data_IF_937324101574
#
_entry.id   IF_937324101574
#
_cell.length_a   1.000
_cell.length_b   1.000
_cell.length_c   1.000
_cell.angle_alpha   90.00
_cell.angle_beta   90.00
_cell.angle_gamma   90.00
#
_symmetry.space_group_name_H-M   'P 1'
#
loop_
_entity.id
_entity.type
_entity.pdbx_description
1 polymer ?
#
# COMPACT_ATOMS: atom_id res chain seq x y z
N UNK A 1 6.72 71.89 19.09
CA UNK A 1 6.14 70.59 18.75
C UNK A 1 7.42 69.62 18.21
N UNK A 2 8.39 70.07 17.68
CA UNK A 2 9.20 69.27 16.85
C UNK A 2 10.48 68.78 17.37
N UNK A 3 10.59 68.94 18.73
CA UNK A 3 12.07 68.63 19.46
C UNK A 3 11.29 67.10 20.10
N UNK A 4 10.23 67.15 20.65
CA UNK A 4 9.76 65.60 21.48
C UNK A 4 9.35 64.60 20.45
N UNK A 5 8.74 64.87 19.17
CA UNK A 5 8.87 63.83 18.46
C UNK A 5 10.50 63.22 17.97
N UNK A 6 11.14 63.94 17.72
CA UNK A 6 12.66 63.58 17.50
C UNK A 6 13.18 62.55 18.28
N UNK A 7 13.00 63.06 19.81
CA UNK A 7 13.15 62.45 20.94
C UNK A 7 12.32 60.37 21.16
N UNK A 8 11.33 60.68 20.90
CA UNK A 8 10.62 59.80 20.93
C UNK A 8 11.00 58.71 19.98
N UNK A 9 11.07 59.13 18.37
CA UNK A 9 11.69 58.27 17.57
C UNK A 9 12.93 57.49 17.56
N UNK A 10 13.99 58.63 18.42
CA UNK A 10 14.97 57.98 18.87
C UNK A 10 15.01 56.80 19.76
N UNK A 11 13.79 57.19 21.20
CA UNK A 11 14.01 56.44 21.97
C UNK A 11 13.15 55.18 21.32
N UNK A 12 12.29 54.76 20.19
CA UNK A 12 11.88 54.11 19.80
C UNK A 12 12.53 53.31 18.67
N UNK A 13 13.90 54.03 18.12
CA UNK A 13 14.72 53.08 17.69
C UNK A 13 15.75 52.28 18.20
N UNK A 14 15.91 53.26 19.35
CA UNK A 14 16.68 52.89 20.32
C UNK A 14 16.33 50.82 21.13
N UNK A 15 15.32 51.55 21.28
CA UNK A 15 14.26 50.15 21.44
C UNK A 15 14.05 49.35 20.30
N UNK A 16 14.08 49.51 19.23
CA UNK A 16 14.06 48.43 18.20
C UNK A 16 15.63 48.28 17.80
N UNK A 17 16.95 48.72 18.36
CA UNK A 17 18.34 48.50 17.99
C UNK A 17 18.75 47.92 19.16
N UNK A 18 17.63 47.38 20.55
CA UNK A 18 18.12 46.99 21.82
C UNK A 18 17.36 45.61 21.57
N UNK A 19 16.59 45.49 20.78
CA UNK A 19 15.42 44.28 20.53
C UNK A 19 16.24 43.45 19.21
N UNK A 20 17.22 43.57 18.52
CA UNK A 20 18.01 42.30 17.39
C UNK A 20 19.13 41.46 18.67
N UNK A 21 18.10 40.94 19.54
CA UNK A 21 19.13 39.56 20.31
C UNK A 21 19.60 38.68 19.08
N UNK A 22 20.81 38.60 19.03
CA UNK A 22 21.53 37.76 17.96
C UNK A 22 21.10 36.81 18.51
N UNK A 23 20.07 35.85 17.83
CA UNK A 23 19.21 34.31 17.45
C UNK A 23 20.56 33.66 17.59
N UNK A 24 20.91 32.98 18.89
CA UNK A 24 21.72 32.12 19.15
C UNK A 24 21.55 30.96 17.87
N UNK A 25 22.37 30.25 17.52
CA UNK A 25 21.89 28.91 16.49
C UNK A 25 22.90 27.82 16.74
N UNK A 26 21.96 26.82 17.09
CA UNK A 26 22.99 25.38 17.35
C UNK A 26 23.22 24.99 15.87
N UNK A 27 24.35 24.35 16.23
CA UNK A 27 25.16 24.27 14.88
C UNK A 27 25.13 22.92 14.56
N UNK A 28 24.73 22.02 15.05
CA UNK A 28 25.02 20.26 15.09
C UNK A 28 24.33 19.60 16.15
N UNK A 29 24.23 18.27 16.16
CA UNK A 29 23.68 17.16 17.23
C UNK A 29 24.92 16.24 17.23
N UNK A 30 26.38 16.25 18.18
CA UNK A 30 27.12 16.00 18.44
C UNK A 30 26.80 14.04 18.39
N UNK A 31 26.19 14.10 19.08
CA UNK A 31 25.93 12.21 19.44
C UNK A 31 23.82 12.24 19.68
N UNK A 32 24.11 10.92 19.24
CA UNK A 32 22.53 10.22 20.00
C UNK A 32 22.76 9.04 20.40
N UNK A 33 21.74 8.96 22.02
CA UNK A 33 22.26 7.21 22.20
C UNK A 33 20.69 7.36 22.42
N UNK A 34 20.77 5.78 22.55
CA UNK A 34 19.23 5.20 23.08
C UNK A 34 19.66 4.83 24.39
N UNK A 35 18.78 4.79 25.62
CA UNK A 35 18.22 4.78 26.72
C UNK A 35 17.46 3.29 26.74
N UNK A 36 18.28 2.34 27.35
CA UNK A 36 16.82 1.53 27.88
C UNK A 36 17.37 0.38 29.28
N UNK A 37 16.66 0.30 29.95
CA UNK A 37 16.59 -0.33 31.26
C UNK A 37 17.98 -0.36 32.11
N UNK A 38 18.25 1.24 32.14
CA UNK A 38 19.26 1.95 32.37
C UNK A 38 20.73 1.89 31.88
N UNK A 39 20.45 1.73 30.62
CA UNK A 39 22.00 1.64 30.02
C UNK A 39 22.18 2.24 29.12
N UNK A 40 23.30 3.45 28.40
CA UNK A 40 22.81 4.04 27.46
C UNK A 40 23.95 3.53 26.11
N UNK A 41 23.46 3.46 25.29
CA UNK A 41 24.47 3.09 23.98
C UNK A 41 24.13 4.11 22.82
N UNK A 42 25.03 4.14 22.35
CA UNK A 42 25.56 5.17 20.77
C UNK A 42 24.52 4.25 19.58
N UNK A 43 23.77 5.38 19.12
CA UNK A 43 22.94 5.24 17.83
C UNK A 43 23.37 4.45 16.83
N UNK A 44 24.62 4.52 16.97
CA UNK A 44 25.50 3.72 15.46
C UNK A 44 25.25 2.33 15.85
N UNK A 45 24.61 1.38 14.93
CA UNK A 45 24.73 -0.17 14.93
C UNK A 45 23.65 -0.62 15.38
N UNK A 46 23.03 0.29 16.45
CA UNK A 46 21.22 0.29 17.33
C UNK A 46 20.32 0.09 16.42
N UNK A 47 19.08 -0.32 16.59
CA UNK A 47 18.06 -0.11 16.20
C UNK A 47 17.17 0.31 16.94
N UNK A 48 16.67 1.15 16.84
CA UNK A 48 15.47 2.08 17.72
C UNK A 48 13.78 1.11 17.68
N UNK A 49 13.77 1.02 18.83
CA UNK A 49 12.28 0.36 19.09
C UNK A 49 11.07 0.83 20.34
N UNK A 50 9.85 0.34 19.83
CA UNK A 50 8.96 1.07 20.73
C UNK A 50 9.75 0.88 22.60
N UNK A 51 9.49 2.06 22.82
CA UNK A 51 9.76 2.28 24.25
C UNK A 51 10.73 3.00 24.91
N UNK A 52 11.95 3.08 23.39
CA UNK A 52 13.35 3.37 23.42
C UNK A 52 13.05 4.67 24.23
N UNK A 53 13.98 5.27 25.10
CA UNK A 53 14.33 6.67 25.35
C UNK A 53 15.41 7.11 24.08
N UNK A 54 15.34 8.37 23.18
CA UNK A 54 16.47 8.43 22.65
C UNK A 54 16.72 9.99 23.13
N UNK A 55 17.98 9.76 23.57
CA UNK A 55 18.53 11.33 23.96
C UNK A 55 19.36 11.65 22.72
N UNK A 56 19.55 13.13 22.92
CA UNK A 56 20.11 13.92 21.69
C UNK A 56 21.10 14.82 22.44
N UNK A 57 22.61 14.67 22.43
CA UNK A 57 23.51 15.73 23.07
C UNK A 57 23.96 16.46 22.07
N UNK A 58 23.33 17.61 22.49
CA UNK A 58 23.32 19.17 21.82
C UNK A 58 24.11 20.33 22.54
N UNK A 59 25.59 20.23 22.34
CA UNK A 59 25.67 21.14 22.39
C UNK A 59 25.10 22.84 23.01
N UNK A 60 25.58 23.47 24.28
CA UNK A 60 25.14 24.75 24.44
C UNK A 60 23.18 24.90 24.16
N UNK A 61 22.76 23.71 24.05
CA UNK A 61 21.16 23.99 24.24
C UNK A 61 20.45 24.38 25.22
N UNK A 62 20.96 24.69 26.27
CA UNK A 62 20.49 25.23 27.33
C UNK A 62 20.83 27.16 27.32
N UNK A 63 21.75 27.30 26.57
CA UNK A 63 22.27 28.78 26.10
C UNK A 63 20.99 28.94 24.73
N UNK A 64 21.03 28.47 23.91
CA UNK A 64 19.95 28.22 22.84
C UNK A 64 18.77 28.61 23.10
N UNK A 65 18.37 27.80 24.12
CA UNK A 65 16.27 27.64 24.40
C UNK A 65 16.51 29.19 25.44
N UNK A 66 17.38 29.89 26.24
CA UNK A 66 17.08 30.38 27.10
C UNK A 66 17.24 31.97 26.52
N UNK A 67 18.42 31.88 25.27
CA UNK A 67 18.80 33.01 24.10
C UNK A 67 17.47 33.15 23.11
N UNK A 68 16.99 32.44 22.84
CA UNK A 68 15.50 32.65 21.76
C UNK A 68 14.24 32.31 22.87
N UNK A 69 14.27 32.51 23.95
CA UNK A 69 13.18 32.50 25.13
C UNK A 69 11.74 31.07 24.21
N UNK A 70 12.76 29.80 23.92
CA UNK A 70 11.65 28.64 23.38
C UNK A 70 11.95 27.89 24.83
N UNK A 71 10.71 27.36 24.89
CA UNK A 71 10.04 26.38 26.19
C UNK A 71 10.22 24.82 26.03
N UNK A 72 10.71 23.95 27.15
CA UNK A 72 11.13 22.61 26.39
C UNK A 72 9.81 21.75 25.61
N UNK A 73 8.66 22.49 26.32
CA UNK A 73 7.50 22.27 25.49
C UNK A 73 7.61 22.29 24.04
N UNK A 74 8.16 23.13 23.31
CA UNK A 74 8.04 23.93 21.97
C UNK A 74 9.73 23.11 21.27
N UNK A 75 9.84 21.67 21.42
CA UNK A 75 11.01 21.26 21.68
C UNK A 75 10.43 19.33 21.22
N UNK A 76 10.92 19.57 19.62
CA UNK A 76 9.58 17.90 19.26
C UNK A 76 11.08 17.10 18.39
N UNK A 77 11.26 15.87 19.21
CA UNK A 77 12.04 15.23 17.76
C UNK A 77 11.32 14.88 16.59
N UNK A 78 12.00 14.80 15.81
CA UNK A 78 12.01 14.68 14.28
C UNK A 78 12.14 13.44 13.73
N UNK A 79 11.57 12.48 12.71
CA UNK A 79 12.23 11.79 11.90
C UNK A 79 12.34 12.23 10.68
N UNK A 80 13.03 12.30 9.45
CA UNK A 80 13.38 12.72 8.48
C UNK A 80 12.68 14.17 8.42
N UNK A 81 11.51 14.56 7.59
CA UNK A 81 11.12 15.39 7.96
C UNK A 81 9.92 15.60 9.14
N UNK A 82 8.99 14.37 9.33
CA UNK A 82 8.29 14.48 9.81
C UNK A 82 8.42 15.00 11.67
N UNK A 83 7.53 16.03 12.34
CA UNK A 83 7.83 16.38 13.66
C UNK A 83 6.92 15.57 14.77
N UNK A 84 7.27 15.03 15.38
CA UNK A 84 6.87 14.17 16.42
C UNK A 84 6.57 15.05 18.02
N UNK A 85 5.25 15.56 17.73
CA UNK A 85 5.05 17.15 19.15
C UNK A 85 4.32 15.73 19.83
N UNK A 86 3.59 14.61 19.48
CA UNK A 86 3.24 13.79 20.15
C UNK A 86 4.18 13.58 21.88
N UNK A 87 5.65 13.43 21.64
CA UNK A 87 6.05 13.07 22.84
C UNK A 87 6.81 14.45 23.52
N UNK A 88 6.80 14.54 24.29
CA UNK A 88 7.00 15.88 24.95
C UNK A 88 8.71 15.34 25.60
N UNK A 89 9.39 16.48 25.43
CA UNK A 89 10.82 16.64 25.85
C UNK A 89 10.97 16.74 26.85
N UNK A 90 11.67 15.30 27.53
CA UNK A 90 12.38 16.06 28.91
C UNK A 90 14.48 16.08 29.17
N UNK A 91 14.44 16.87 30.15
CA UNK A 91 16.27 17.20 30.47
C UNK A 91 15.96 16.31 31.78
N UNK A 92 17.56 16.03 32.39
CA UNK A 92 17.99 16.07 33.74
C UNK A 92 18.08 17.33 34.23
N UNK A 93 18.74 17.94 33.80
CA UNK A 93 19.22 19.55 33.80
C UNK A 93 19.35 20.14 32.04
N UNK A 94 19.28 21.17 32.28
CA UNK A 94 19.45 22.21 31.16
C UNK A 94 21.17 22.35 30.36
N UNK A 95 22.11 22.28 31.58
CA UNK A 95 23.01 22.71 31.54
C UNK A 95 23.86 21.04 31.14
N UNK A 96 23.33 19.86 30.95
CA UNK A 96 23.81 18.47 30.30
C UNK A 96 23.92 18.69 29.13
N UNK A 97 23.09 19.78 28.36
CA UNK A 97 23.21 19.58 27.06
C UNK A 97 22.03 18.64 26.32
N UNK A 98 22.13 17.58 27.14
CA UNK A 98 20.97 16.41 26.58
C UNK A 98 19.20 16.50 27.45
N UNK A 99 18.91 16.10 25.68
CA UNK A 99 17.75 16.35 25.47
C UNK A 99 16.91 14.68 24.91
N UNK A 100 15.87 14.55 25.96
CA UNK A 100 15.44 13.55 25.73
C UNK A 100 14.02 12.92 25.21
N UNK A 101 13.58 11.90 24.63
CA UNK A 101 12.50 11.50 24.24
C UNK A 101 11.93 9.97 24.58
N UNK A 102 10.67 9.92 25.04
CA UNK A 102 10.53 8.15 24.84
C UNK A 102 9.34 8.55 24.05
N UNK A 103 10.02 6.99 23.22
CA UNK A 103 9.23 6.70 22.03
C UNK A 103 8.11 5.76 21.96
N UNK A 104 7.07 5.41 22.06
CA UNK A 104 6.20 5.05 21.94
C UNK A 104 5.46 4.81 20.34
N UNK A 105 5.06 3.60 19.88
CA UNK A 105 4.03 3.41 18.63
C UNK A 105 2.72 3.79 19.15
N UNK A 106 1.82 3.52 20.27
CA UNK A 106 0.97 3.42 20.52
C UNK A 106 0.58 5.01 21.03
N UNK A 107 1.70 5.73 21.25
CA UNK A 107 1.72 7.37 21.36
C UNK A 107 1.33 7.68 20.19
N UNK A 108 1.38 7.30 18.94
CA UNK A 108 1.31 8.30 17.62
C UNK A 108 0.72 8.94 17.24
N UNK A 109 0.38 9.83 17.07
CA UNK A 109 -0.83 10.30 16.40
C UNK A 109 -1.15 9.94 14.86
N UNK A 110 -2.35 9.49 14.75
CA UNK A 110 -3.29 8.89 13.59
C UNK A 110 -1.97 9.33 11.93
N UNK A 111 -1.81 10.96 11.84
CA UNK A 111 -1.03 11.39 10.97
C UNK A 111 0.74 11.35 10.98
N UNK A 112 1.22 11.38 11.59
CA UNK A 112 2.77 10.61 11.81
C UNK A 112 2.64 9.30 12.23
N UNK A 113 1.47 8.35 12.39
CA UNK A 113 1.84 6.81 12.74
C UNK A 113 1.56 6.71 10.70
N UNK A 114 0.59 7.28 9.85
CA UNK A 114 0.46 6.95 8.73
C UNK A 114 1.71 7.33 7.72
N UNK A 115 2.23 8.71 8.35
CA UNK A 115 4.05 8.96 7.52
C UNK A 115 4.94 8.25 7.79
N UNK A 116 5.40 7.70 9.08
CA UNK A 116 6.18 6.55 9.22
C UNK A 116 6.16 5.15 8.43
N UNK A 117 4.81 4.46 8.82
CA UNK A 117 4.50 3.51 8.63
C UNK A 117 4.69 3.22 6.70
N UNK A 118 4.63 4.56 5.82
CA UNK A 118 4.96 4.47 4.54
C UNK A 118 6.40 5.11 4.36
N UNK A 119 7.10 5.05 5.41
CA UNK A 119 8.63 5.06 4.82
C UNK A 119 8.72 3.36 4.10
N UNK A 120 9.90 3.49 2.98
CA UNK A 120 10.47 2.58 2.88
C UNK A 120 10.97 1.60 4.13
N UNK A 121 11.19 -0.04 3.94
CA UNK A 121 11.84 -0.84 4.47
C UNK A 121 10.62 -1.92 4.63
N UNK A 122 9.90 -1.85 5.20
CA UNK A 122 9.25 -2.73 5.99
C UNK A 122 8.54 -2.38 7.30
N UNK A 123 9.12 -3.98 8.04
CA UNK A 123 9.26 -3.37 9.83
C UNK A 123 10.17 -2.32 10.17
N UNK A 124 11.16 -2.86 9.59
CA UNK A 124 12.54 -2.19 9.87
C UNK A 124 13.08 -0.40 9.26
N UNK A 125 12.76 0.86 9.54
CA UNK A 125 12.60 1.54 8.46
C UNK A 125 14.01 2.55 8.73
N UNK A 126 14.46 2.97 7.54
CA UNK A 126 15.77 3.85 8.01
C UNK A 126 15.04 5.21 8.05
N UNK A 127 15.89 5.82 8.92
CA UNK A 127 15.45 7.25 9.57
C UNK A 127 16.65 8.12 9.84
N UNK A 128 16.31 9.65 9.18
CA UNK A 128 17.31 10.06 9.78
C UNK A 128 16.79 11.01 11.29
N UNK A 129 17.91 10.74 12.36
CA UNK A 129 16.54 11.45 13.54
C UNK A 129 17.23 12.92 13.44
N UNK A 130 16.18 14.10 14.26
CA UNK A 130 16.56 15.56 14.26
C UNK A 130 15.82 16.02 15.45
N UNK A 131 15.94 17.21 15.58
CA UNK A 131 15.02 17.84 17.11
C UNK A 131 14.53 18.93 16.10
N UNK A 132 13.37 19.91 16.47
CA UNK A 132 12.79 20.82 16.03
C UNK A 132 12.75 21.46 17.31
N UNK A 133 13.64 23.08 17.50
CA UNK A 133 13.13 23.83 18.77
C UNK A 133 12.67 24.83 18.31
N UNK A 134 11.31 25.47 18.34
CA UNK A 134 11.26 26.65 18.32
C UNK A 134 10.99 26.39 16.32
N UNK A 135 11.64 27.50 15.18
CA UNK A 135 11.70 27.46 14.24
C UNK A 135 12.94 27.01 13.51
N UNK A 136 13.71 26.28 14.46
CA UNK A 136 15.21 25.92 14.26
C UNK A 136 15.12 24.00 13.97
N UNK A 137 15.10 23.75 12.94
CA UNK A 137 15.01 22.29 12.76
C UNK A 137 16.48 21.89 12.47
N UNK A 138 17.11 20.64 13.17
CA UNK A 138 18.67 20.37 12.69
C UNK A 138 18.34 18.86 12.99
N UNK A 139 18.92 18.55 11.89
CA UNK A 139 19.22 16.81 11.98
C UNK A 139 20.32 16.51 12.32
N UNK A 140 20.31 14.67 12.96
CA UNK A 140 21.95 14.59 12.84
C UNK A 140 21.73 13.64 11.40
N UNK A 141 23.71 14.13 11.45
CA UNK A 141 23.92 13.86 10.22
C UNK A 141 24.38 12.53 10.46
N UNK A 142 24.01 11.33 11.08
CA UNK A 142 24.06 9.70 10.06
C UNK A 142 22.45 9.23 10.36
N UNK A 143 22.26 8.32 9.38
CA UNK A 143 20.88 7.42 9.09
C UNK A 143 21.11 6.54 10.50
N UNK A 144 19.65 6.26 10.63
CA UNK A 144 19.84 5.46 11.94
C UNK A 144 18.80 4.21 11.45
N UNK A 145 18.25 3.15 12.08
CA UNK A 145 17.22 1.99 11.60
C UNK A 145 16.17 2.03 12.85
N UNK A 146 14.84 2.07 12.79
CA UNK A 146 13.52 1.78 13.58
C UNK A 146 12.80 0.68 13.53
N UNK A 147 12.43 -0.01 14.09
CA UNK A 147 11.86 -1.14 14.05
C UNK A 147 10.73 -0.92 14.63
N UNK A 148 9.40 -1.18 13.86
CA UNK A 148 7.68 -0.83 14.01
C UNK A 148 6.97 -2.44 14.14
N UNK A 149 7.22 -2.53 16.13
CA UNK A 149 6.17 -3.89 16.28
C UNK A 149 5.11 -4.10 15.95
N UNK A 150 4.31 -3.01 15.57
CA UNK A 150 2.75 -2.96 14.68
C UNK A 150 3.05 -3.70 13.03
N UNK A 151 4.27 -3.50 12.16
CA UNK A 151 4.20 -3.66 11.47
C UNK A 151 5.01 -5.06 11.23
N UNK A 152 5.76 -5.38 12.25
CA UNK A 152 6.28 -7.01 11.64
C UNK A 152 4.97 -7.65 12.37
N UNK A 153 4.20 -7.61 12.94
CA UNK A 153 2.99 -8.55 13.85
C UNK A 153 1.91 -8.39 12.42
N UNK A 154 1.67 -7.48 11.79
CA UNK A 154 0.84 -7.29 10.73
C UNK A 154 1.13 -7.32 9.40
N UNK A 155 2.62 -7.40 9.40
CA UNK A 155 3.22 -8.28 8.30
C UNK A 155 2.77 -9.81 8.13
N UNK A 156 2.91 -10.36 8.96
CA UNK A 156 2.96 -11.54 9.65
C UNK A 156 1.21 -12.17 8.94
N UNK A 157 0.20 -11.39 10.05
CA UNK A 157 -1.20 -11.40 9.35
C UNK A 157 -1.66 -11.19 8.28
N UNK A 158 -0.76 -10.30 7.62
CA UNK A 158 -0.94 -10.21 5.42
C UNK A 158 -0.81 -11.44 4.99
N UNK A 159 0.68 -12.16 5.11
CA UNK A 159 0.84 -13.20 4.77
C UNK A 159 -0.29 -14.46 4.83
N UNK A 160 -1.38 -14.61 5.86
CA UNK A 160 -1.48 -15.52 6.36
C UNK A 160 -2.74 -15.29 5.71
N UNK A 161 -3.18 -13.78 5.82
CA UNK A 161 -4.55 -13.87 4.55
C UNK A 161 -4.32 -13.82 3.60
N UNK A 162 -3.01 -13.71 2.86
CA UNK A 162 -2.68 -14.39 1.29
C UNK A 162 -3.16 -15.45 1.28
N UNK A 163 -2.07 -16.60 2.14
CA UNK A 163 -2.20 -17.65 2.01
C UNK A 163 -3.98 -18.40 2.58
N UNK A 164 -4.41 -18.15 3.47
CA UNK A 164 -5.87 -18.22 3.49
C UNK A 164 -7.14 -17.59 2.48
N UNK A 165 -6.26 -16.95 1.77
CA UNK A 165 -7.04 -16.29 0.57
C UNK A 165 -7.27 -17.28 -0.58
N UNK A 166 -5.42 -17.92 -0.45
CA UNK A 166 -5.33 -18.46 -1.89
C UNK A 166 -5.67 -20.33 -1.71
N UNK A 167 -6.00 -20.26 -0.66
CA UNK A 167 -6.83 -21.93 0.27
C UNK A 167 -8.45 -21.43 -0.22
N UNK A 168 -8.60 -20.44 0.01
CA UNK A 168 -10.45 -20.01 -0.34
C UNK A 168 -10.63 -19.90 -2.02
N UNK A 169 -10.03 -19.58 -2.59
CA UNK A 169 -9.98 -19.28 -3.91
C UNK A 169 -9.41 -21.32 -4.51
N UNK A 170 -8.95 -21.61 -3.94
CA UNK A 170 -8.86 -23.18 -3.91
C UNK A 170 -9.94 -23.30 -3.59
N UNK A 171 -10.61 -23.82 -2.90
CA UNK A 171 -11.73 -24.25 -2.35
C UNK A 171 -12.81 -23.90 -3.09
N UNK A 172 -12.93 -22.85 -3.61
CA UNK A 172 -14.28 -21.97 -4.63
C UNK A 172 -14.01 -22.75 -5.69
N UNK A 173 -12.80 -23.08 -6.56
CA UNK A 173 -12.62 -23.61 -7.41
C UNK A 173 -13.17 -24.88 -7.33
N UNK A 174 -13.27 -25.97 -6.24
CA UNK A 174 -13.22 -27.08 -6.47
C UNK A 174 -14.58 -27.37 -5.62
N UNK A 175 -15.63 -26.17 -4.27
CA UNK A 175 -16.75 -26.46 -4.08
C UNK A 175 -18.01 -25.67 -4.86
N UNK A 176 -17.78 -24.67 -5.38
CA UNK A 176 -18.30 -23.49 -6.18
C UNK A 176 -18.15 -23.60 -7.25
N UNK A 177 -17.54 -24.78 -8.06
CA UNK A 177 -17.30 -24.53 -9.42
C UNK A 177 -17.78 -24.04 -10.78
N UNK A 178 -19.19 -24.50 -10.11
CA UNK A 178 -20.88 -23.85 -10.98
C UNK A 178 -20.52 -22.34 -10.98
N UNK A 179 -19.86 -21.80 -10.45
CA UNK A 179 -19.86 -20.04 -10.47
C UNK A 179 -18.86 -19.78 -11.36
N UNK A 180 -17.68 -20.47 -11.62
CA UNK A 180 -16.79 -19.89 -12.56
C UNK A 180 -17.41 -20.76 -13.88
N UNK A 181 -17.57 -21.88 -14.02
CA UNK A 181 -17.98 -22.70 -15.32
C UNK A 181 -19.02 -21.73 -16.11
N UNK A 182 -18.80 -22.04 -17.48
CA UNK A 182 -19.63 -21.46 -18.42
C UNK A 182 -20.77 -22.30 -18.96
N UNK A 183 -22.11 -21.48 -18.75
CA UNK A 183 -23.94 -22.36 -18.55
C UNK A 183 -23.40 -23.07 -20.42
N UNK A 184 -24.30 -24.26 -20.14
CA UNK A 184 -24.78 -24.84 -21.11
C UNK A 184 -25.67 -24.60 -21.87
N UNK A 185 -26.03 -24.53 -23.31
CA UNK A 185 -27.59 -24.09 -23.55
C UNK A 185 -28.25 -25.08 -23.05
N UNK A 186 -29.77 -23.95 -22.53
CA UNK A 186 -30.72 -24.78 -21.65
C UNK A 186 -32.24 -25.14 -22.53
N UNK A 187 -31.91 -24.81 -24.26
CA UNK A 187 -33.00 -24.98 -24.70
C UNK A 187 -33.17 -26.27 -25.78
N UNK A 188 -32.22 -26.95 -25.43
CA UNK A 188 -32.16 -28.56 -26.24
C UNK A 188 -32.30 -29.48 -25.49
N UNK A 189 -33.24 -30.17 -25.96
CA UNK A 189 -33.51 -31.95 -25.52
C UNK A 189 -32.29 -32.94 -26.13
N UNK A 190 -31.06 -32.29 -25.54
CA UNK A 190 -30.31 -33.07 -25.95
C UNK A 190 -29.72 -34.32 -24.75
N UNK A 191 -29.93 -35.17 -25.19
CA UNK A 191 -29.46 -36.06 -24.53
C UNK A 191 -28.25 -35.83 -24.15
N UNK A 192 -27.13 -35.82 -25.30
CA UNK A 192 -26.05 -35.06 -25.44
C UNK A 192 -25.78 -34.06 -24.24
N UNK A 193 -26.20 -33.17 -23.77
CA UNK A 193 -25.60 -32.41 -22.35
C UNK A 193 -26.42 -32.72 -21.19
N UNK A 194 -26.83 -33.90 -20.85
CA UNK A 194 -27.58 -34.26 -19.41
C UNK A 194 -26.13 -34.95 -18.56
N UNK A 195 -26.23 -34.69 -17.47
CA UNK A 195 -24.72 -35.26 -16.73
C UNK A 195 -23.51 -34.22 -17.42
N UNK A 196 -23.52 -33.62 -18.29
CA UNK A 196 -22.10 -32.49 -18.41
C UNK A 196 -22.20 -31.33 -17.52
N UNK A 197 -20.49 -31.00 -17.29
CA UNK A 197 -20.58 -29.48 -16.79
C UNK A 197 -19.75 -28.82 -17.44
N UNK A 198 -20.05 -27.47 -17.86
CA UNK A 198 -19.34 -26.65 -18.63
C UNK A 198 -18.46 -26.29 -17.87
N UNK A 199 -17.74 -26.03 -19.18
CA UNK A 199 -15.64 -25.74 -18.96
C UNK A 199 -15.68 -24.38 -18.36
N UNK A 200 -14.44 -24.29 -17.21
CA UNK A 200 -14.01 -22.98 -16.82
C UNK A 200 -14.04 -21.84 -17.99
N UNK A 201 -14.63 -20.84 -16.97
CA UNK A 201 -14.80 -19.27 -17.89
C UNK A 201 -13.58 -18.61 -17.47
N UNK A 202 -12.60 -18.53 -18.14
CA UNK A 202 -11.82 -17.58 -18.28
C UNK A 202 -12.11 -15.87 -17.63
N UNK A 203 -13.46 -15.12 -17.99
CA UNK A 203 -13.94 -14.44 -17.32
C UNK A 203 -14.23 -14.36 -16.10
N UNK A 204 -14.68 -15.19 -15.66
CA UNK A 204 -15.35 -15.52 -14.38
C UNK A 204 -14.27 -15.60 -13.23
N UNK A 205 -13.11 -16.73 -13.72
CA UNK A 205 -12.12 -17.19 -12.90
C UNK A 205 -11.21 -15.57 -12.46
N UNK A 206 -11.14 -14.71 -13.52
CA UNK A 206 -10.40 -13.70 -13.82
C UNK A 206 -11.25 -12.79 -13.09
N UNK A 207 -12.57 -12.38 -12.95
CA UNK A 207 -12.91 -11.53 -12.05
C UNK A 207 -12.97 -11.97 -10.60
N UNK A 208 -13.39 -13.40 -10.62
CA UNK A 208 -13.32 -13.20 -8.59
C UNK A 208 -11.74 -13.17 -8.67
N UNK A 209 -10.92 -13.46 -9.29
CA UNK A 209 -9.66 -13.31 -8.73
C UNK A 209 -9.35 -12.12 -8.19
N UNK A 210 -9.73 -10.79 -8.94
CA UNK A 210 -9.65 -9.51 -8.63
C UNK A 210 -10.34 -9.21 -7.48
N UNK A 211 -12.00 -9.31 -7.71
CA UNK A 211 -12.53 -8.94 -7.00
C UNK A 211 -12.02 -9.40 -5.07
N UNK A 212 -11.59 -10.97 -5.39
CA UNK A 212 -11.51 -11.72 -4.07
C UNK A 212 -10.12 -10.75 -3.84
N UNK A 213 -9.00 -10.51 -3.95
CA UNK A 213 -7.73 -10.04 -3.90
C UNK A 213 -8.30 -8.13 -3.39
N UNK A 214 -9.01 -7.88 -4.24
CA UNK A 214 -9.00 -6.80 -3.54
C UNK A 214 -9.97 -6.12 -2.56
N UNK A 215 -10.94 -7.30 -1.96
CA UNK A 215 -11.55 -7.40 -0.28
C UNK A 215 -10.95 -8.18 0.25
N UNK A 216 -10.30 -8.22 0.06
CA UNK A 216 -8.98 -9.43 1.07
C UNK A 216 -7.99 -8.38 1.53
N UNK A 217 -7.20 -7.43 0.32
CA UNK A 217 -6.72 -5.86 0.59
C UNK A 217 -7.53 -5.06 1.37
N UNK A 218 -8.73 -5.20 1.06
CA UNK A 218 -9.72 -3.73 2.07
C UNK A 218 -9.90 -4.15 2.95
N UNK A 219 -9.88 -5.44 3.58
CA UNK A 219 -10.12 -5.48 4.82
C UNK A 219 -8.78 -5.66 6.03
N UNK A 220 -7.90 -5.96 5.15
CA UNK A 220 -6.46 -6.07 5.56
C UNK A 220 -5.97 -4.68 5.94
N UNK A 221 -6.01 -3.99 5.00
CA UNK A 221 -5.75 -2.13 5.48
C UNK A 221 -6.51 -1.90 6.17
N UNK A 222 -7.88 -1.80 6.46
CA UNK A 222 -9.01 -1.37 7.46
C UNK A 222 -8.51 -1.98 8.72
N UNK A 223 -8.12 -3.30 8.60
CA UNK A 223 -8.12 -3.85 9.99
C UNK A 223 -6.88 -3.50 10.71
N UNK A 224 -5.37 -2.76 9.83
CA UNK A 224 -4.72 -2.35 10.39
C UNK A 224 -4.16 -0.74 10.88
N UNK A 225 -5.05 -0.03 9.71
CA UNK A 225 -4.80 1.55 9.53
C UNK A 225 -6.12 2.09 10.71
N UNK A 226 -7.22 1.16 10.47
CA UNK A 226 -8.56 1.94 10.77
C UNK A 226 -9.08 2.74 10.02
N UNK A 227 -8.39 2.85 8.60
CA UNK A 227 -9.14 3.80 7.45
C UNK A 227 -9.37 3.26 6.67
N UNK A 228 -10.93 3.55 6.50
CA UNK A 228 -11.65 3.27 5.13
C UNK A 228 -11.34 3.90 3.85
N UNK A 229 -10.67 4.64 3.76
CA UNK A 229 -10.24 5.41 2.34
C UNK A 229 -9.32 5.08 1.87
N UNK A 230 -8.93 3.32 1.26
CA UNK A 230 -7.99 2.66 1.16
C UNK A 230 -8.12 2.29 -0.19
N UNK A 231 -9.62 2.00 -0.87
CA UNK A 231 -10.06 1.19 -2.40
C UNK A 231 -9.53 2.90 -3.13
N UNK A 232 -8.63 2.55 -4.38
CA UNK A 232 -7.93 3.29 -5.31
C UNK A 232 -8.79 3.25 -6.67
N UNK A 233 -8.41 4.36 -7.64
CA UNK A 233 -8.77 4.22 -8.66
C UNK A 233 -8.41 2.31 -9.59
N UNK A 234 -7.29 2.52 -9.34
CA UNK A 234 -6.03 1.10 -9.73
C UNK A 234 -7.33 -0.02 -9.99
N UNK A 235 -7.99 -0.20 -8.30
CA UNK A 235 -8.88 -1.55 -7.93
C UNK A 235 -9.82 -1.33 -8.66
N UNK A 236 -10.98 -0.06 -8.75
CA UNK A 236 -12.02 0.15 -9.36
C UNK A 236 -11.98 -0.31 -11.19
N UNK A 237 -10.72 0.06 -11.92
CA UNK A 237 -10.42 0.01 -13.38
C UNK A 237 -9.88 -1.67 -13.09
N UNK A 238 -9.42 -2.37 -12.29
CA UNK A 238 -9.15 -3.78 -12.23
C UNK A 238 -10.05 -4.41 -12.56
N UNK A 239 -11.39 -3.99 -11.48
CA UNK A 239 -12.66 -4.62 -11.66
C UNK A 239 -13.51 -4.09 -12.77
N UNK A 240 -13.24 -3.08 -13.11
CA UNK A 240 -13.86 -2.85 -14.28
C UNK A 240 -13.71 -3.44 -15.80
N UNK A 241 -12.41 -3.69 -15.64
CA UNK A 241 -11.87 -4.73 -16.88
C UNK A 241 -12.25 -6.18 -16.98
N UNK A 242 -12.03 -6.83 -15.37
CA UNK A 242 -13.00 -7.86 -15.78
C UNK A 242 -14.34 -8.51 -15.85
N UNK A 243 -15.07 -6.88 -15.74
CA UNK A 243 -16.01 -7.46 -16.04
C UNK A 243 -17.15 -7.45 -17.32
N UNK A 244 -15.71 -6.52 -17.43
CA UNK A 244 -16.22 -5.62 -19.74
C UNK A 244 -15.55 -7.14 -19.74
N UNK A 245 -14.77 -7.52 -19.74
CA UNK A 245 -14.30 -9.12 -20.28
C UNK A 245 -15.03 -10.30 -20.26
N UNK A 246 -15.62 -10.12 -18.91
CA UNK A 246 -17.37 -11.40 -18.85
C UNK A 246 -18.23 -10.94 -19.87
N UNK A 247 -18.53 -9.62 -19.59
CA UNK A 247 -19.03 -9.49 -20.68
C UNK A 247 -19.37 -9.74 -22.14
N UNK A 248 -18.18 -9.39 -22.74
CA UNK A 248 -17.44 -9.38 -23.98
C UNK A 248 -17.70 -11.14 -24.45
N UNK A 249 -16.88 -11.71 -23.49
CA UNK A 249 -17.24 -13.26 -23.77
C UNK A 249 -18.67 -13.97 -23.85
N UNK A 250 -19.41 -13.16 -22.69
CA UNK A 250 -20.89 -13.55 -22.77
C UNK A 250 -21.50 -13.09 -24.44
N UNK A 251 -21.63 -12.13 -24.56
CA UNK A 251 -21.96 -11.36 -25.61
C UNK A 251 -22.01 -13.03 -26.90
N UNK A 252 -20.17 -12.92 -27.42
CA UNK A 252 -19.71 -13.89 -28.42
C UNK A 252 -20.21 -15.23 -28.39
N UNK A 253 -20.64 -15.70 -27.02
CA UNK A 253 -21.23 -16.95 -26.87
C UNK A 253 -22.91 -16.97 -27.35
N UNK A 254 -23.68 -16.08 -27.07
CA UNK A 254 -25.25 -16.31 -27.24
C UNK A 254 -24.53 -15.77 -28.66
N UNK A 255 -23.91 -15.12 -29.28
CA UNK A 255 -24.10 -14.90 -30.83
C UNK A 255 -23.68 -16.63 -31.37
N UNK A 256 -22.78 -17.20 -31.09
CA UNK A 256 -22.39 -18.38 -31.60
C UNK A 256 -23.70 -19.49 -30.96
N UNK A 257 -24.39 -19.57 -29.99
CA UNK A 257 -25.61 -20.40 -29.43
C UNK A 257 -26.77 -20.25 -30.56
N UNK A 258 -27.04 -18.74 -30.86
CA UNK A 258 -28.43 -18.62 -32.01
C UNK A 258 -27.55 -18.99 -33.25
N UNK A 259 -26.18 -19.08 -33.66
CA UNK A 259 -26.02 -19.69 -35.33
C UNK A 259 -26.19 -21.42 -35.02
N UNK A 260 -25.97 -22.12 -33.81
CA UNK A 260 -26.11 -23.17 -33.45
C UNK A 260 -27.02 -24.22 -33.25
N UNK A 261 -28.28 -22.87 -33.29
CA UNK A 261 -29.92 -23.36 -32.71
C UNK A 261 -30.52 -23.69 -34.33
N UNK A 262 -29.93 -23.57 -35.31
CA UNK A 262 -30.75 -23.60 -36.70
C UNK A 262 -30.00 -25.20 -36.93
N UNK A 263 -29.21 -25.58 -36.60
CA UNK A 263 -28.05 -27.20 -36.82
C UNK A 263 -28.19 -28.17 -35.92
N UNK A 264 -28.37 -28.91 -35.64
CA UNK A 264 -28.81 -29.88 -34.66
C UNK A 264 -27.26 -30.22 -34.62
N UNK A 265 -26.17 -30.70 -35.58
CA UNK A 265 -24.59 -31.08 -34.87
C UNK A 265 -24.07 -29.59 -34.88
N UNK A 266 -24.15 -28.79 -35.13
CA UNK A 266 -23.61 -27.47 -34.92
C UNK A 266 -24.13 -27.46 -33.23
N UNK A 267 -25.03 -27.65 -33.25
CA UNK A 267 -25.52 -27.73 -31.56
C UNK A 267 -24.43 -28.59 -30.88
N UNK A 268 -24.24 -29.70 -31.18
CA UNK A 268 -23.96 -30.61 -30.64
C UNK A 268 -22.12 -30.69 -30.39
N UNK A 269 -21.28 -29.86 -31.34
CA UNK A 269 -20.27 -29.31 -31.43
C UNK A 269 -19.99 -28.32 -30.72
N UNK A 270 -20.99 -27.78 -30.35
CA UNK A 270 -20.67 -26.44 -29.56
C UNK A 270 -21.04 -26.84 -28.56
N UNK A 271 -22.21 -27.33 -27.94
CA UNK A 271 -21.58 -28.03 -26.63
C UNK A 271 -20.26 -29.12 -26.18
N UNK A 272 -19.99 -29.90 -27.01
CA UNK A 272 -18.65 -30.70 -26.69
C UNK A 272 -17.56 -29.47 -26.36
N UNK A 273 -17.94 -28.57 -27.20
CA UNK A 273 -16.46 -27.86 -27.69
C UNK A 273 -16.70 -26.74 -26.00
N UNK A 274 -18.03 -26.73 -25.66
CA UNK A 274 -18.47 -25.99 -23.98
C UNK A 274 -18.59 -26.52 -22.71
N UNK A 275 -18.06 -28.19 -22.97
CA UNK A 275 -17.92 -29.07 -21.66
C UNK A 275 -17.19 -29.44 -21.41
N UNK A 276 -16.46 -29.52 -19.91
CA UNK A 276 -15.05 -29.32 -19.62
C UNK A 276 -15.23 -30.98 -19.77
N UNK A 277 -13.51 -30.82 -20.40
CA UNK A 277 -13.04 -32.09 -21.19
C UNK A 277 -11.78 -32.46 -19.99
N UNK A 278 -11.44 -31.67 -19.53
CA UNK A 278 -10.36 -32.00 -18.00
C UNK A 278 -10.21 -30.98 -17.01
N UNK A 279 -9.05 -30.69 -16.15
CA UNK A 279 -9.02 -30.14 -14.98
C UNK A 279 -8.96 -28.41 -15.21
N UNK A 280 -9.32 -27.53 -14.29
CA UNK A 280 -9.32 -26.16 -14.40
C UNK A 280 -8.40 -25.40 -15.26
N UNK A 281 -7.01 -25.67 -15.21
CA UNK A 281 -5.94 -25.03 -16.03
C UNK A 281 -5.92 -25.13 -17.51
N UNK A 282 -6.50 -26.80 -17.65
CA UNK A 282 -6.59 -26.98 -19.09
C UNK A 282 -8.00 -26.37 -19.61
N UNK A 283 -8.89 -25.83 -18.67
CA UNK A 283 -9.87 -25.27 -19.23
C UNK A 283 -9.65 -23.53 -19.79
N UNK A 284 -8.98 -23.07 -18.94
CA UNK A 284 -8.54 -21.82 -18.77
C UNK A 284 -7.74 -21.60 -19.45
N UNK A 285 -6.18 -22.60 -20.20
CA UNK A 285 -5.05 -22.57 -21.18
C UNK A 285 -5.03 -22.87 -22.34
N UNK A 286 -6.52 -23.86 -22.78
CA UNK A 286 -6.40 -24.17 -23.61
C UNK A 286 -8.01 -23.55 -24.93
N UNK A 287 -8.01 -23.88 -25.79
CA UNK A 287 -8.44 -23.64 -26.93
C UNK A 287 -9.06 -25.01 -27.94
N UNK A 288 -9.86 -24.98 -28.40
CA UNK A 288 -10.32 -26.30 -29.77
C UNK A 288 -9.02 -27.31 -29.51
N UNK A 289 -8.09 -25.97 -30.24
CA UNK A 289 -6.52 -27.06 -30.80
C UNK A 289 -5.57 -27.19 -29.70
N UNK A 290 -5.99 -27.20 -28.60
CA UNK A 290 -4.68 -26.89 -27.25
C UNK A 290 -4.46 -25.79 -26.83
N UNK A 291 -3.48 -26.05 -26.12
CA UNK A 291 -2.64 -25.14 -24.94
C UNK A 291 -2.63 -23.52 -26.20
N UNK A 292 -3.65 -22.40 -26.24
CA UNK A 292 -3.54 -20.92 -26.69
C UNK A 292 -2.43 -20.04 -25.95
N UNK A 293 -1.38 -19.61 -27.04
CA UNK A 293 -0.38 -18.60 -26.33
C UNK A 293 -0.97 -17.09 -25.73
N UNK A 294 -2.06 -16.78 -26.04
CA UNK A 294 -2.74 -15.30 -25.55
C UNK A 294 -3.64 -15.84 -24.53
N UNK A 295 -3.89 -16.51 -24.31
CA UNK A 295 -4.87 -17.18 -22.90
C UNK A 295 -3.45 -16.99 -21.96
N UNK A 296 -2.50 -17.95 -22.59
CA UNK A 296 -1.41 -18.11 -21.27
C UNK A 296 -0.46 -16.67 -21.23
N UNK A 297 -0.33 -16.02 -21.92
CA UNK A 297 -0.57 -14.44 -21.93
C UNK A 297 -0.74 -13.82 -21.15
N UNK A 298 -2.33 -13.55 -21.23
CA UNK A 298 -3.34 -12.79 -20.22
C UNK A 298 -3.14 -13.37 -18.86
N UNK A 299 -3.02 -15.09 -18.56
CA UNK A 299 -3.13 -15.71 -17.17
C UNK A 299 -1.34 -15.44 -17.00
N UNK A 300 -0.54 -15.11 -17.49
CA UNK A 300 0.83 -14.74 -16.39
C UNK A 300 0.89 -13.64 -16.47
N UNK A 301 0.22 -12.08 -17.26
CA UNK A 301 0.35 -11.01 -17.00
C UNK A 301 -1.29 -10.78 -15.29
N UNK A 302 -1.52 -11.12 -15.73
CA UNK A 302 -2.58 -11.48 -14.19
C UNK A 302 -2.09 -12.32 -13.12
N UNK A 303 -1.28 -12.64 -13.13
CA UNK A 303 -0.79 -13.28 -11.66
C UNK A 303 0.29 -12.48 -11.34
N UNK A 304 1.12 -11.94 -12.27
CA UNK A 304 2.26 -11.00 -12.03
C UNK A 304 1.44 -9.82 -10.98
N UNK A 305 0.55 -9.06 -12.04
CA UNK A 305 -0.01 -8.19 -11.72
C UNK A 305 -0.30 -8.53 -9.81
N UNK A 306 -1.45 -9.01 -9.89
CA UNK A 306 -1.40 -9.99 -8.75
C UNK A 306 -0.67 -9.72 -7.60
N UNK A 307 0.30 -10.95 -8.00
CA UNK A 307 1.71 -11.05 -6.82
C UNK A 307 1.87 -9.62 -6.20
N UNK A 308 2.55 -8.64 -7.55
CA UNK A 308 2.80 -7.20 -7.74
C UNK A 308 1.88 -6.47 -6.42
N UNK A 309 0.04 -6.21 -6.91
CA UNK A 309 -0.94 -5.96 -5.89
C UNK A 309 -0.76 -6.53 -4.13
N UNK A 310 -0.63 -7.34 -4.21
CA UNK A 310 -0.52 -8.51 -2.63
C UNK A 310 0.58 -7.80 -2.09
N UNK A 311 2.04 -7.80 -2.84
CA UNK A 311 2.99 -7.49 -2.41
C UNK A 311 2.76 -6.00 -1.72
N UNK A 312 2.50 -5.24 -2.79
CA UNK A 312 2.17 -3.37 -2.30
C UNK A 312 1.35 -3.63 -0.78
N UNK A 313 -0.06 -4.31 -0.51
CA UNK A 313 -0.70 -4.26 0.32
C UNK A 313 -0.12 -4.78 1.41
N UNK A 314 0.76 -5.91 1.39
CA UNK A 314 1.69 -6.50 2.38
C UNK A 314 2.64 -6.12 3.00
N UNK A 315 3.70 -5.16 2.53
CA UNK A 315 4.57 -4.59 2.27
C UNK A 315 4.66 -3.03 3.08
N UNK A 316 3.49 -2.12 1.60
CA UNK A 316 3.66 -1.10 1.44
C UNK A 316 1.88 -0.54 2.51
N UNK A 317 1.43 -1.36 2.70
CA UNK A 317 0.03 -0.77 3.61
C UNK A 317 -1.15 -0.16 2.68
N UNK A 318 -0.85 -0.47 1.51
CA UNK A 318 -1.42 0.53 0.67
C UNK A 318 -1.73 -0.84 -0.74
N UNK A 319 -2.73 0.10 -1.51
CA UNK A 319 -3.59 -0.35 -2.86
C UNK A 319 -2.57 0.01 -3.92
N UNK A 320 -1.55 -0.32 -4.74
CA UNK A 320 -0.57 -0.20 -5.72
C UNK A 320 -1.76 0.89 -6.68
N UNK A 321 -1.07 2.20 -7.20
CA UNK A 321 -1.68 2.92 -8.27
C UNK A 321 -0.76 2.40 -9.67
N UNK A 322 -1.24 1.64 -10.58
CA UNK A 322 -0.81 1.35 -12.10
C UNK A 322 -1.35 2.12 -12.84
N UNK A 323 -0.14 2.48 -13.35
CA UNK A 323 0.27 3.49 -14.34
C UNK A 323 -0.82 3.31 -15.61
N UNK A 324 -0.81 3.88 -16.54
CA UNK A 324 -1.91 3.96 -17.93
C UNK A 324 -0.63 3.16 -18.66
N UNK A 325 0.48 2.57 -18.57
CA UNK A 325 0.61 1.50 -19.74
C UNK A 325 0.32 0.29 -19.08
N UNK A 326 0.39 -0.32 -17.87
CA UNK A 326 0.22 -1.48 -16.90
C UNK A 326 -0.96 -1.48 -17.00
N UNK A 327 -1.93 -0.59 -16.99
CA UNK A 327 -3.31 -1.06 -16.60
C UNK A 327 -3.64 -1.14 -18.52
N UNK A 328 -3.42 -0.90 -19.68
CA UNK A 328 -3.10 -0.47 -20.94
C UNK A 328 -2.82 -1.95 -21.01
N UNK A 329 -1.58 -2.76 -20.69
CA UNK A 329 -1.22 -3.95 -20.88
C UNK A 329 -2.29 -4.98 -20.44
N UNK A 330 -2.72 -4.70 -19.19
CA UNK A 330 -4.05 -5.97 -18.46
C UNK A 330 -5.29 -5.87 -19.46
N UNK A 331 -5.33 -4.56 -20.08
CA UNK A 331 -6.79 -4.19 -20.55
C UNK A 331 -6.38 -4.84 -22.40
N UNK A 332 -5.16 -4.70 -22.88
CA UNK A 332 -4.83 -5.07 -23.91
C UNK A 332 -4.89 -6.79 -24.08
N UNK A 333 -4.41 -7.57 -23.04
CA UNK A 333 -4.05 -8.95 -23.14
C UNK A 333 -5.44 -9.39 -22.62
N UNK A 334 -6.47 -8.91 -22.56
CA UNK A 334 -7.73 -9.17 -21.91
C UNK A 334 -8.21 -8.87 -23.65
N UNK A 335 -8.46 -7.70 -24.24
CA UNK A 335 -8.94 -7.45 -25.55
C UNK A 335 -9.28 -8.00 -26.80
N UNK A 336 -7.32 -8.11 -26.67
CA UNK A 336 -6.98 -8.96 -27.94
C UNK A 336 -7.24 -9.85 -28.02
N UNK A 337 -7.63 -10.66 -27.04
CA UNK A 337 -8.36 -12.13 -27.41
C UNK A 337 -9.65 -12.09 -27.56
N UNK A 338 -10.31 -10.92 -27.37
CA UNK A 338 -11.77 -10.92 -27.65
C UNK A 338 -11.55 -10.27 -28.82
N UNK A 339 -10.82 -9.87 -29.50
CA UNK A 339 -10.99 -9.00 -30.52
C UNK A 339 -10.58 -10.04 -31.76
N UNK A 340 -9.48 -11.00 -31.23
CA UNK A 340 -8.95 -11.88 -32.58
C UNK A 340 -10.24 -13.21 -32.23
N UNK A 341 -10.68 -12.70 -31.29
CA UNK A 341 -11.77 -14.18 -31.23
C UNK A 341 -13.07 -13.76 -32.36
N UNK A 342 -13.02 -12.04 -32.35
CA UNK A 342 -13.84 -11.91 -33.58
C UNK A 342 -13.53 -11.98 -34.85
N UNK A 343 -12.46 -11.82 -35.56
CA UNK A 343 -11.90 -11.57 -36.19
C UNK A 343 -11.08 -12.89 -37.01
N UNK A 344 -11.09 -14.09 -36.47
CA UNK A 344 -10.69 -15.58 -36.76
C UNK A 344 -12.67 -16.30 -37.53
N UNK A 345 -13.17 -15.46 -37.50
CA UNK A 345 -14.47 -15.78 -38.17
C UNK A 345 -14.63 -14.74 -40.06
N UNK A 346 -13.72 -14.14 -40.18
CA UNK A 346 -13.74 -13.67 -41.48
C UNK A 346 -12.78 -14.63 -42.90
#
# INVERSE_FOLDING_TARGET
>A
MKTKQVYLILLLWLIALGSQAQKTKIEAIDEVYIERDTLSFPIQGQVIKDGDVIAFDIPAFGDFMSDNHILLQDVHMMFNSIVLSEFPAFVESLESGVVRFEFSEDGLSEENRRLLYNLKGGATKKIKLGIKAGDTSINFGHQSQMFFSDIDLWGWVGWVMVGGFFLFFLVMIYRFDSLLRDELPNEVNSETAKGKSGAFSFGKSQMAFWTFIIIASFIYIWAFTTDLHSINATALILLGISSSTLAAAATLDNQKTKEAEKDDKAMKDLIESRTSRRNFFKDILSDKNGMNINRFQVFIFNIVFGVAFIKSVTLDYSMPTFDETQLLLLGLSNGTYVLLKTTEKK
#
